data_IF_642492907653
#
_entry.id   IF_642492907653
#
_cell.length_a   1.000
_cell.length_b   1.000
_cell.length_c   1.000
_cell.angle_alpha   90.00
_cell.angle_beta   90.00
_cell.angle_gamma   90.00
#
_symmetry.space_group_name_H-M   'P 1'
#
loop_
_entity.id
_entity.type
_entity.pdbx_description
1 polymer ?
#
# COMPACT_ATOMS: atom_id res chain seq x y z
N UNK A 1 -0.90 -19.82 -50.65
CA UNK A 1 -1.80 -19.53 -50.63
C UNK A 1 -2.27 -20.31 -49.14
N UNK A 2 -2.05 -19.75 -47.44
CA UNK A 2 -2.60 -18.53 -47.45
C UNK A 2 -1.41 -18.26 -46.30
N UNK A 3 -1.30 -16.43 -45.91
CA UNK A 3 -0.67 -16.67 -45.17
C UNK A 3 -1.20 -15.96 -43.99
N UNK A 4 -1.53 -16.96 -42.96
CA UNK A 4 -2.26 -16.10 -41.66
C UNK A 4 -1.46 -15.72 -40.50
N UNK A 5 -1.44 -14.28 -40.41
CA UNK A 5 -0.57 -13.91 -39.86
C UNK A 5 -2.11 -13.35 -38.41
N UNK A 6 -1.83 -14.47 -37.57
CA UNK A 6 -3.12 -14.49 -36.66
C UNK A 6 -2.31 -13.24 -35.59
N UNK A 7 -2.72 -12.18 -35.79
CA UNK A 7 -2.57 -11.06 -34.48
C UNK A 7 -3.85 -11.58 -33.64
N UNK A 8 -4.01 -12.76 -33.04
CA UNK A 8 -4.84 -12.90 -31.99
C UNK A 8 -4.96 -12.51 -30.49
N UNK A 9 -6.07 -12.45 -30.37
CA UNK A 9 -5.99 -12.27 -28.80
C UNK A 9 -5.35 -13.47 -28.16
N UNK A 10 -4.68 -13.65 -27.04
CA UNK A 10 -3.59 -14.16 -26.41
C UNK A 10 -2.18 -14.34 -27.08
N UNK A 11 -1.51 -13.76 -28.63
CA UNK A 11 -0.31 -14.04 -29.20
C UNK A 11 0.44 -13.54 -28.10
N UNK A 12 1.79 -14.16 -27.79
CA UNK A 12 3.32 -13.79 -26.98
C UNK A 12 3.31 -12.30 -27.38
N UNK A 13 3.66 -10.98 -26.65
CA UNK A 13 4.11 -10.22 -27.56
C UNK A 13 5.61 -10.27 -27.41
N UNK A 14 6.68 -10.15 -27.84
CA UNK A 14 8.03 -10.46 -27.86
C UNK A 14 8.42 -9.80 -26.71
N UNK A 15 9.66 -9.56 -26.16
CA UNK A 15 10.02 -8.46 -24.65
C UNK A 15 10.09 -7.34 -25.42
N UNK A 16 11.31 -6.56 -26.40
CA UNK A 16 11.57 -5.96 -27.02
C UNK A 16 9.80 -4.97 -27.47
N UNK A 17 9.10 -5.16 -27.38
CA UNK A 17 7.66 -4.95 -28.07
C UNK A 17 6.38 -4.62 -26.77
N UNK A 18 6.62 -5.56 -25.41
CA UNK A 18 6.52 -5.58 -24.49
C UNK A 18 6.91 -4.23 -23.57
N UNK A 19 8.06 -4.33 -24.00
CA UNK A 19 9.27 -2.99 -23.09
C UNK A 19 8.86 -1.60 -23.90
N UNK A 20 8.69 -1.32 -25.08
CA UNK A 20 8.60 -0.26 -25.90
C UNK A 20 6.57 -0.20 -25.56
N UNK A 21 5.97 -0.51 -25.33
CA UNK A 21 4.67 -0.65 -24.84
C UNK A 21 4.56 -0.13 -23.71
N UNK A 22 5.30 -0.24 -22.62
CA UNK A 22 5.03 -0.08 -21.58
C UNK A 22 5.65 1.08 -21.09
N UNK A 23 7.00 1.55 -21.75
CA UNK A 23 7.11 2.88 -21.63
C UNK A 23 6.64 4.13 -22.41
N UNK A 24 5.60 3.19 -23.77
CA UNK A 24 5.61 4.49 -24.41
C UNK A 24 3.93 4.86 -23.66
N UNK A 25 3.73 3.88 -22.47
CA UNK A 25 2.52 4.34 -21.34
C UNK A 25 3.04 4.91 -20.73
N UNK A 26 3.77 4.67 -19.88
CA UNK A 26 4.54 5.33 -18.68
C UNK A 26 4.55 7.05 -19.16
N UNK A 27 5.07 6.83 -20.50
CA UNK A 27 5.62 8.68 -20.87
C UNK A 27 4.92 9.27 -21.05
N UNK A 28 3.53 8.49 -22.03
CA UNK A 28 2.17 9.08 -21.89
C UNK A 28 1.60 9.41 -20.95
N UNK A 29 1.58 8.97 -20.00
CA UNK A 29 1.06 9.46 -18.56
C UNK A 29 1.55 10.58 -17.79
N UNK A 30 3.15 10.18 -17.90
CA UNK A 30 3.97 11.23 -17.44
C UNK A 30 3.53 12.89 -18.38
N UNK A 31 3.75 12.77 -19.74
CA UNK A 31 3.50 13.90 -20.04
C UNK A 31 1.96 14.42 -20.05
N UNK A 32 0.85 13.49 -19.92
CA UNK A 32 -0.23 14.29 -19.27
C UNK A 32 -0.64 14.44 -18.11
N UNK A 33 0.12 14.16 -17.23
CA UNK A 33 0.58 14.78 -16.00
C UNK A 33 1.14 16.35 -16.09
N UNK A 34 2.07 15.95 -16.78
CA UNK A 34 2.97 17.42 -16.91
C UNK A 34 2.37 18.19 -17.52
N UNK A 35 1.61 17.96 -18.76
CA UNK A 35 0.46 18.78 -19.43
C UNK A 35 -0.66 19.21 -18.63
N UNK A 36 -1.39 18.47 -17.60
CA UNK A 36 -2.50 18.76 -16.79
C UNK A 36 -2.42 19.64 -15.85
N UNK A 37 -0.74 20.18 -15.01
CA UNK A 37 -0.39 20.90 -14.25
C UNK A 37 0.19 21.74 -14.93
N UNK A 38 0.99 22.12 -16.21
CA UNK A 38 1.41 23.30 -16.38
C UNK A 38 0.26 23.47 -17.44
N UNK A 39 -1.01 23.50 -17.91
CA UNK A 39 -2.23 23.98 -17.94
C UNK A 39 -3.24 24.34 -17.27
N UNK A 40 -2.88 24.19 -15.75
CA UNK A 40 -3.72 24.54 -14.81
C UNK A 40 -4.98 23.70 -15.21
N UNK A 41 -5.06 22.90 -15.59
CA UNK A 41 -6.54 22.30 -15.61
C UNK A 41 -6.66 21.27 -14.38
N UNK A 42 -6.07 21.68 -13.57
CA UNK A 42 -6.48 21.03 -11.71
C UNK A 42 -5.87 21.78 -11.11
N UNK A 43 -6.29 21.91 -9.95
CA UNK A 43 -5.86 22.19 -8.76
C UNK A 43 -4.89 22.23 -8.22
N UNK A 44 -3.53 23.04 -7.55
CA UNK A 44 -2.48 22.15 -7.25
C UNK A 44 -2.37 21.26 -6.29
N UNK A 45 -3.42 22.03 -5.06
CA UNK A 45 -3.49 21.08 -4.23
C UNK A 45 -3.71 19.75 -4.26
N UNK A 46 -4.85 19.30 -5.57
CA UNK A 46 -5.13 17.72 -5.80
C UNK A 46 -3.83 16.81 -7.00
N UNK A 47 -3.20 17.60 -7.61
CA UNK A 47 -2.28 17.96 -8.74
C UNK A 47 -1.27 18.20 -8.55
N UNK A 48 0.11 18.49 -7.87
CA UNK A 48 1.07 19.16 -7.39
C UNK A 48 1.78 18.93 -9.29
N UNK A 49 2.93 19.70 -9.51
CA UNK A 49 3.30 19.74 -11.06
C UNK A 49 4.74 18.79 -10.53
N UNK A 50 5.23 17.95 -11.84
CA UNK A 50 6.20 16.91 -11.45
C UNK A 50 7.46 17.80 -10.90
N UNK A 51 7.60 18.96 -11.26
CA UNK A 51 8.85 19.65 -11.11
C UNK A 51 8.38 20.16 -9.38
N UNK A 52 7.29 20.58 -8.82
CA UNK A 52 7.16 20.82 -7.55
C UNK A 52 7.09 19.55 -6.70
N UNK A 53 7.15 18.71 -7.22
CA UNK A 53 7.34 17.16 -6.63
C UNK A 53 8.68 16.76 -6.58
N UNK A 54 9.47 17.09 -7.18
CA UNK A 54 10.63 16.59 -7.53
C UNK A 54 11.55 17.81 -6.51
N UNK A 55 11.62 18.70 -6.26
CA UNK A 55 11.52 19.92 -5.36
C UNK A 55 11.52 19.62 -3.80
N UNK A 56 10.18 19.37 -3.46
CA UNK A 56 9.60 18.81 -2.00
C UNK A 56 10.48 17.40 -1.71
N UNK A 57 10.70 16.63 -2.88
CA UNK A 57 11.44 15.62 -2.27
C UNK A 57 12.67 16.10 -2.41
N UNK A 58 13.62 16.99 -2.90
CA UNK A 58 14.64 17.08 -2.35
C UNK A 58 15.49 17.98 -1.21
N UNK A 59 14.02 18.74 -0.81
CA UNK A 59 13.80 19.72 0.43
C UNK A 59 13.90 19.28 1.89
N UNK A 60 12.71 17.73 1.59
CA UNK A 60 12.80 16.91 2.95
C UNK A 60 13.66 16.31 2.50
N UNK A 61 14.57 15.70 1.81
CA UNK A 61 15.82 14.76 1.81
C UNK A 61 17.01 15.42 2.48
N UNK A 62 16.92 16.50 1.97
CA UNK A 62 18.19 18.00 2.76
C UNK A 62 17.79 18.19 4.15
N UNK A 63 16.55 18.23 4.52
CA UNK A 63 16.28 19.14 5.77
C UNK A 63 15.78 17.69 6.69
N UNK A 64 16.32 16.41 6.26
CA UNK A 64 16.60 14.93 7.08
C UNK A 64 14.55 14.31 7.14
N UNK A 65 13.84 15.31 7.05
CA UNK A 65 12.43 14.62 7.38
C UNK A 65 11.85 13.85 6.27
N UNK A 66 12.33 13.45 5.27
CA UNK A 66 12.19 12.26 4.93
C UNK A 66 12.56 10.82 5.63
N UNK A 67 13.85 10.71 5.56
CA UNK A 67 14.19 9.62 6.81
C UNK A 67 13.89 9.85 8.16
N UNK A 68 13.58 11.03 9.04
CA UNK A 68 12.81 10.60 10.61
C UNK A 68 11.33 10.19 10.17
N UNK A 69 10.82 10.81 9.09
CA UNK A 69 9.25 9.76 8.54
C UNK A 69 9.30 8.52 8.18
N UNK A 70 10.53 8.17 7.52
CA UNK A 70 10.62 6.64 7.37
C UNK A 70 10.96 6.04 8.03
N UNK A 71 11.82 6.21 9.28
CA UNK A 71 12.41 5.81 10.45
C UNK A 71 11.11 5.87 11.27
N UNK A 72 10.32 6.68 11.19
CA UNK A 72 8.82 6.03 12.40
C UNK A 72 8.09 5.18 11.84
N UNK A 73 8.10 5.42 10.25
CA UNK A 73 7.25 4.25 9.71
C UNK A 73 7.30 3.21 10.08
N UNK A 74 8.81 2.20 9.94
CA UNK A 74 9.53 1.52 9.85
C UNK A 74 9.42 0.94 10.93
N UNK A 75 9.67 1.57 12.06
CA UNK A 75 9.76 1.58 13.78
C UNK A 75 7.96 1.13 14.32
N UNK A 76 7.63 1.63 13.12
CA UNK A 76 6.06 1.32 13.69
C UNK A 76 5.26 0.03 13.59
N UNK A 77 5.72 -0.14 12.01
CA UNK A 77 4.99 -1.22 10.98
C UNK A 77 6.04 -2.55 11.88
N UNK A 78 7.24 -2.05 11.85
CA UNK A 78 8.50 -3.24 12.86
C UNK A 78 7.73 -4.07 14.12
N UNK A 79 7.05 -3.09 15.09
CA UNK A 79 6.96 -3.41 16.47
C UNK A 79 5.13 -3.97 16.45
N UNK A 80 4.47 -3.31 15.56
CA UNK A 80 3.09 -3.67 15.49
C UNK A 80 2.98 -5.17 14.94
N UNK A 81 3.68 -5.35 13.84
CA UNK A 81 4.07 -7.01 12.93
C UNK A 81 4.44 -7.38 14.37
N UNK A 82 6.11 -7.48 15.06
CA UNK A 82 6.39 -8.07 16.31
C UNK A 82 5.10 -8.88 17.21
N UNK A 83 4.70 -7.41 18.17
CA UNK A 83 3.41 -7.96 18.85
C UNK A 83 2.44 -8.81 18.52
N UNK A 84 1.84 -8.59 17.09
CA UNK A 84 0.72 -9.25 16.19
C UNK A 84 1.44 -10.45 15.83
N UNK A 85 3.15 -10.60 15.93
CA UNK A 85 2.86 -12.25 15.27
C UNK A 85 3.43 -12.72 16.64
N UNK A 86 3.73 -12.30 17.27
CA UNK A 86 4.28 -12.92 19.18
C UNK A 86 2.88 -13.70 19.71
N UNK A 87 1.00 -12.83 19.20
CA UNK A 87 0.35 -13.66 19.68
C UNK A 87 -0.42 -14.51 18.70
N UNK A 88 -0.21 -13.82 17.29
CA UNK A 88 -1.24 -14.94 16.21
C UNK A 88 -0.53 -16.19 16.03
N UNK A 89 0.93 -16.17 15.80
CA UNK A 89 1.68 -17.45 15.83
C UNK A 89 1.40 -18.50 16.99
N UNK A 90 1.65 -18.21 18.13
CA UNK A 90 1.23 -19.00 19.06
C UNK A 90 -0.50 -19.90 18.94
N UNK A 91 -1.21 -18.62 18.53
CA UNK A 91 -2.55 -18.86 18.56
C UNK A 91 -3.13 -19.93 17.24
N UNK A 92 -2.49 -19.32 16.23
CA UNK A 92 -2.97 -19.99 14.99
C UNK A 92 -2.20 -21.75 15.27
N UNK A 93 -1.46 -21.66 16.38
CA UNK A 93 -0.33 -23.31 16.46
C UNK A 93 -1.70 -23.83 16.77
N UNK A 94 -2.04 -23.07 17.77
CA UNK A 94 -3.04 -23.76 18.65
C UNK A 94 -4.19 -24.56 18.07
N UNK A 95 -4.99 -23.88 17.32
CA UNK A 95 -6.23 -23.68 16.49
C UNK A 95 -5.60 -24.72 15.16
N UNK A 96 -4.72 -24.70 15.14
CA UNK A 96 -4.45 -26.10 13.70
C UNK A 96 -3.85 -27.20 14.31
N UNK A 97 -3.48 -27.38 15.89
CA UNK A 97 -3.50 -28.77 16.70
C UNK A 97 -4.44 -29.09 17.02
N UNK A 98 -5.44 -28.07 18.01
CA UNK A 98 -6.29 -28.96 18.67
C UNK A 98 -7.92 -28.27 18.57
N UNK A 99 -8.47 -29.60 18.53
CA UNK A 99 -9.92 -28.86 17.76
C UNK A 99 -10.99 -28.55 18.56
N UNK A 100 -10.66 -28.66 19.77
CA UNK A 100 -11.28 -27.65 21.05
C UNK A 100 -10.75 -25.72 20.94
N UNK A 101 -9.64 -25.82 20.52
CA UNK A 101 -9.16 -24.41 20.68
C UNK A 101 -9.69 -23.72 18.82
N UNK A 102 -9.82 -24.76 17.94
CA UNK A 102 -10.27 -24.19 16.80
C UNK A 102 -11.92 -23.88 17.08
N UNK A 103 -12.36 -24.41 17.39
CA UNK A 103 -14.28 -24.71 17.93
C UNK A 103 -14.18 -23.24 18.62
N UNK A 104 -13.55 -23.00 19.55
CA UNK A 104 -13.37 -21.72 20.84
C UNK A 104 -13.16 -20.32 20.32
N UNK A 105 -11.70 -20.91 19.26
CA UNK A 105 -11.60 -19.23 18.58
C UNK A 105 -11.85 -18.94 17.17
N UNK A 106 -12.26 -20.04 16.44
CA UNK A 106 -12.26 -19.98 14.95
C UNK A 106 -13.68 -18.85 14.84
N UNK A 107 -14.78 -19.01 15.40
CA UNK A 107 -15.77 -17.99 15.03
C UNK A 107 -15.33 -16.94 15.25
N UNK A 108 -14.31 -16.61 16.36
CA UNK A 108 -14.65 -15.01 16.70
C UNK A 108 -12.88 -14.33 15.86
N UNK A 109 -12.79 -15.30 15.42
CA UNK A 109 -11.62 -15.35 14.56
C UNK A 109 -12.34 -14.77 12.88
N UNK A 110 -12.99 -15.26 12.40
CA UNK A 110 -14.15 -15.01 11.19
C UNK A 110 -15.00 -13.93 11.45
N UNK A 111 -15.53 -13.79 12.85
CA UNK A 111 -16.19 -12.41 12.70
C UNK A 111 -15.34 -11.26 12.53
N UNK A 112 -13.99 -11.03 13.59
CA UNK A 112 -13.19 -9.96 13.12
C UNK A 112 -12.48 -10.47 11.66
N UNK A 113 -12.03 -10.90 11.26
CA UNK A 113 -11.72 -10.55 9.64
C UNK A 113 -11.94 -10.15 8.43
N UNK A 114 -13.85 -10.92 9.31
CA UNK A 114 -15.01 -9.56 8.69
C UNK A 114 -15.25 -8.30 8.49
N UNK A 115 -15.04 -7.88 10.04
CA UNK A 115 -15.09 -6.44 10.15
C UNK A 115 -13.62 -5.50 9.53
N UNK A 116 -14.31 -4.13 8.98
CA UNK A 116 -13.94 -3.49 8.31
C UNK A 116 -12.03 -2.58 10.26
N UNK A 117 -11.10 -2.66 9.87
CA UNK A 117 -10.21 -2.16 10.63
C UNK A 117 -10.54 -0.17 11.10
N UNK A 118 -11.05 0.12 9.55
CA UNK A 118 -11.39 1.60 9.32
C UNK A 118 -12.33 1.95 10.74
N UNK A 119 -12.99 0.71 11.03
CA UNK A 119 -13.91 1.31 12.18
C UNK A 119 -13.85 1.17 13.59
N UNK A 120 -12.59 0.79 13.85
CA UNK A 120 -11.90 0.85 15.15
C UNK A 120 -11.20 2.05 14.92
N UNK A 121 -10.77 2.76 14.41
CA UNK A 121 -9.73 3.97 14.45
C UNK A 121 -10.66 5.48 15.52
N UNK A 122 -11.76 5.32 15.55
CA UNK A 122 -12.20 6.89 16.51
C UNK A 122 -12.33 5.95 17.91
N UNK A 123 -12.34 4.72 17.96
CA UNK A 123 -12.70 3.85 19.57
C UNK A 123 -11.05 4.05 20.14
N UNK A 124 -10.72 3.10 18.99
CA UNK A 124 -8.69 3.63 19.21
C UNK A 124 -8.21 4.80 19.65
N UNK A 125 -8.54 5.67 19.23
CA UNK A 125 -8.08 6.97 19.62
C UNK A 125 -8.55 7.63 20.86
N UNK A 126 -10.04 7.41 20.67
CA UNK A 126 -10.60 7.41 22.25
C UNK A 126 -10.07 6.88 23.76
N UNK A 127 -9.50 5.63 23.52
CA UNK A 127 -8.87 4.69 24.43
C UNK A 127 -7.60 5.05 24.52
N UNK A 128 -6.59 5.10 23.68
CA UNK A 128 -4.96 5.36 23.61
C UNK A 128 -4.43 6.58 23.27
N UNK A 129 -5.38 7.76 22.87
CA UNK A 129 -4.97 9.08 22.18
C UNK A 129 -5.04 8.66 21.05
N UNK A 130 -3.82 9.70 20.51
CA UNK A 130 -3.58 10.11 18.79
C UNK A 130 -1.93 9.74 18.94
N UNK A 131 -1.25 9.12 19.80
CA UNK A 131 -0.16 8.57 19.70
C UNK A 131 0.50 7.76 18.96
N UNK A 132 2.03 7.17 19.25
CA UNK A 132 1.83 5.76 18.32
C UNK A 132 1.27 4.41 19.04
N UNK A 133 0.80 4.04 20.06
CA UNK A 133 -0.27 3.38 21.07
C UNK A 133 -1.14 3.16 20.48
N UNK A 134 -2.11 4.42 19.76
CA UNK A 134 -3.17 4.08 18.77
C UNK A 134 -2.51 3.19 17.41
N UNK A 135 -1.89 3.39 17.28
CA UNK A 135 -1.02 3.00 15.57
C UNK A 135 -0.90 1.50 16.06
N UNK A 136 -0.09 1.14 17.23
CA UNK A 136 0.10 -0.32 17.37
C UNK A 136 -1.34 -0.91 17.39
N UNK A 137 -2.16 -0.11 18.47
CA UNK A 137 -3.39 -0.94 18.53
C UNK A 137 -4.16 -1.61 17.01
N UNK A 138 -3.86 -0.72 16.04
CA UNK A 138 -4.71 -1.23 14.93
C UNK A 138 -3.73 -2.01 13.93
N UNK A 139 -2.27 -2.37 13.83
CA UNK A 139 -1.75 -2.79 13.46
C UNK A 139 -1.40 -4.45 13.69
#
# INVERSE_FOLDING_TARGET
MLRRRSSGIGAPITRSRFLMIAVAVFAGLGLAWWAATGLELVKPIFLPSPESVAWQLGKLWSDGTLLLDLKASIYRISIGFLIASALAIPIGVLIGTFRVWEAAIEPLVDFIRYMPVVAFVPLSILWSGTGDAQKFLII
#
